data_IF_364844034174
#
_entry.id   IF_364844034174
#
_cell.length_a   1.000
_cell.length_b   1.000
_cell.length_c   1.000
_cell.angle_alpha   90.00
_cell.angle_beta   90.00
_cell.angle_gamma   90.00
#
_symmetry.space_group_name_H-M   'P 1'
#
loop_
_entity.id
_entity.type
_entity.pdbx_description
1 polymer ?
#
# COMPACT_ATOMS: atom_id res chain seq x y z
N UNK A 1 -26.57 -11.98 0.47
CA UNK A 1 -25.36 -10.76 -0.18
C UNK A 1 -24.79 -10.37 1.31
N UNK A 2 -23.49 -11.17 1.64
CA UNK A 2 -22.87 -10.83 2.71
C UNK A 2 -22.42 -9.46 2.52
N UNK A 3 -22.94 -8.79 3.26
CA UNK A 3 -22.30 -6.98 3.39
C UNK A 3 -20.43 -6.84 3.69
N UNK A 4 -19.60 -6.66 2.73
CA UNK A 4 -18.38 -6.42 3.34
C UNK A 4 -18.50 -5.19 4.31
N UNK A 5 -17.97 -5.68 5.37
CA UNK A 5 -17.94 -5.03 6.56
C UNK A 5 -16.75 -3.89 6.25
N UNK A 6 -17.44 -2.63 5.80
CA UNK A 6 -16.87 -1.76 5.65
C UNK A 6 -15.47 -1.04 7.14
N UNK A 7 -14.02 -0.94 6.25
CA UNK A 7 -12.99 -0.74 7.52
C UNK A 7 -13.05 0.59 8.24
N UNK A 8 -13.21 0.97 9.19
CA UNK A 8 -13.31 1.91 9.80
C UNK A 8 -11.79 2.60 10.52
N UNK A 9 -11.61 3.81 10.12
CA UNK A 9 -10.39 4.33 10.35
C UNK A 9 -10.45 3.69 11.70
N UNK A 10 -11.23 4.49 12.85
CA UNK A 10 -10.53 3.98 14.37
C UNK A 10 -10.64 2.54 14.34
N UNK A 11 -10.57 1.77 13.73
CA UNK A 11 -10.35 0.20 14.28
C UNK A 11 -8.63 -0.05 13.45
N UNK A 12 -7.89 1.18 13.13
CA UNK A 12 -6.73 0.76 11.90
C UNK A 12 -5.70 2.04 12.96
N UNK A 13 -6.28 2.48 14.45
CA UNK A 13 -5.51 3.11 15.10
C UNK A 13 -4.34 1.77 16.10
N UNK A 14 -3.47 1.93 15.81
CA UNK A 14 -2.55 1.09 16.63
C UNK A 14 -1.35 1.87 17.69
N UNK A 15 -1.24 1.76 18.66
CA UNK A 15 -0.48 1.96 19.45
C UNK A 15 0.87 0.98 19.82
N UNK A 16 2.23 1.26 19.96
CA UNK A 16 3.07 0.50 20.19
C UNK A 16 3.86 -0.17 19.13
N UNK A 17 3.71 0.40 18.14
CA UNK A 17 4.39 -0.39 16.90
C UNK A 17 5.96 0.38 16.64
N UNK A 18 6.59 0.09 16.15
CA UNK A 18 8.44 0.30 15.89
C UNK A 18 8.26 1.53 14.82
N UNK A 19 6.99 0.97 14.18
CA UNK A 19 6.43 2.00 12.95
C UNK A 19 5.35 2.90 12.72
N UNK A 20 5.53 4.29 13.08
CA UNK A 20 3.90 4.75 13.17
C UNK A 20 3.05 4.88 11.90
N UNK A 21 1.65 4.34 12.47
CA UNK A 21 0.57 4.89 11.40
C UNK A 21 0.88 5.82 10.99
N UNK A 22 0.21 5.96 9.46
CA UNK A 22 0.68 7.24 8.89
C UNK A 22 -0.79 6.61 7.52
N UNK A 23 -1.12 8.19 7.40
CA UNK A 23 -2.36 8.48 6.54
C UNK A 23 -2.15 9.35 5.37
N UNK A 24 -2.57 8.91 4.19
CA UNK A 24 -2.70 9.45 3.46
C UNK A 24 -4.22 9.56 2.43
N UNK A 25 -4.63 11.10 2.20
CA UNK A 25 -5.98 10.74 1.66
C UNK A 25 -6.37 12.06 0.92
N UNK A 26 -7.01 12.48 -0.21
CA UNK A 26 -7.72 12.71 -1.45
C UNK A 26 -9.19 13.02 -1.60
N UNK A 27 -9.83 13.98 -1.61
CA UNK A 27 -11.41 13.87 -2.03
C UNK A 27 -11.00 14.71 -3.47
N UNK A 28 -11.75 14.00 -4.38
CA UNK A 28 -11.70 14.34 -6.11
C UNK A 28 -13.58 14.00 -6.34
N UNK A 29 -14.05 14.63 -7.24
CA UNK A 29 -15.31 15.11 -7.44
C UNK A 29 -16.23 14.75 -6.13
N UNK A 30 -16.17 14.86 -4.88
CA UNK A 30 -16.90 14.35 -3.40
C UNK A 30 -16.84 12.89 -2.89
N UNK A 31 -15.41 12.59 -3.89
CA UNK A 31 -15.30 11.28 -3.14
C UNK A 31 -14.08 11.14 -2.99
N UNK A 32 -14.35 10.48 -1.52
CA UNK A 32 -12.73 10.27 -0.63
C UNK A 32 -12.10 8.51 -0.80
N UNK A 33 -10.66 9.04 -1.01
CA UNK A 33 -9.84 8.13 -1.38
C UNK A 33 -8.79 8.19 0.27
N UNK A 34 -8.29 7.25 0.80
CA UNK A 34 -7.52 7.19 1.70
C UNK A 34 -6.27 5.34 1.75
N UNK A 35 -5.46 6.04 1.88
CA UNK A 35 -4.22 4.86 2.40
C UNK A 35 -3.66 5.05 3.85
N UNK A 36 -4.23 3.81 4.67
CA UNK A 36 -3.45 3.59 5.98
C UNK A 36 -2.39 2.87 5.86
N UNK A 37 -1.24 3.14 6.68
CA UNK A 37 -0.10 2.54 6.87
C UNK A 37 0.78 2.19 7.90
N UNK A 38 1.87 1.38 8.04
CA UNK A 38 3.42 1.92 8.65
C UNK A 38 4.06 2.25 8.56
N UNK A 39 4.77 3.35 8.92
CA UNK A 39 5.90 3.88 7.99
C UNK A 39 6.97 3.59 8.83
N UNK A 40 8.13 2.48 8.03
CA UNK A 40 9.43 1.88 8.38
C UNK A 40 10.19 3.12 8.60
N UNK A 41 11.31 3.42 9.10
CA UNK A 41 12.69 4.75 8.79
C UNK A 41 13.54 3.27 8.50
N UNK A 42 14.85 3.68 7.06
CA UNK A 42 15.75 2.94 6.87
C UNK A 42 16.61 2.66 7.81
N UNK A 43 17.20 3.60 9.16
CA UNK A 43 17.82 3.48 10.02
C UNK A 43 19.53 3.06 9.87
N UNK A 44 19.50 3.49 8.75
CA UNK A 44 21.41 2.66 8.61
C UNK A 44 21.23 1.71 7.48
N UNK A 45 19.99 0.81 7.18
CA UNK A 45 19.98 0.06 6.71
C UNK A 45 19.52 0.36 4.50
N UNK A 46 20.34 -0.63 4.19
CA UNK A 46 19.93 -0.79 2.67
C UNK A 46 18.40 -1.53 2.46
N UNK A 47 17.69 -1.10 1.88
CA UNK A 47 16.12 -1.21 1.76
C UNK A 47 16.04 -1.85 0.37
N UNK A 48 16.35 -1.18 -0.77
CA UNK A 48 15.88 -2.06 -1.88
C UNK A 48 16.88 -2.70 -2.58
N UNK A 49 17.07 -3.67 -3.49
CA UNK A 49 17.83 -3.94 -4.67
C UNK A 49 17.93 -5.60 -4.35
N UNK A 50 19.23 -5.88 -4.78
CA UNK A 50 19.96 -7.46 -4.87
C UNK A 50 19.64 -8.15 -3.53
N UNK A 51 20.48 -8.92 -3.38
CA UNK A 51 21.25 -9.84 -2.21
C UNK A 51 21.69 -8.87 -1.00
N UNK A 52 20.90 -9.23 -0.36
CA UNK A 52 21.56 -8.34 0.79
C UNK A 52 20.72 -6.96 1.30
N UNK A 53 19.44 -6.62 0.62
CA UNK A 53 18.32 -5.27 0.69
C UNK A 53 17.40 -6.31 1.56
N UNK A 54 17.14 -5.37 2.11
CA UNK A 54 15.94 -5.55 3.49
C UNK A 54 14.71 -5.75 2.52
N UNK A 55 14.49 -5.41 1.84
CA UNK A 55 13.62 -5.70 0.71
C UNK A 55 13.61 -6.20 -0.56
N UNK A 56 14.88 -7.42 -0.77
CA UNK A 56 15.28 -7.94 -2.02
C UNK A 56 14.50 -7.84 -3.43
N UNK A 57 15.14 -7.62 -4.33
CA UNK A 57 14.42 -8.05 -6.12
C UNK A 57 13.40 -8.94 -6.07
N UNK A 58 12.54 -8.94 -6.70
CA UNK A 58 11.95 -10.55 -7.11
C UNK A 58 10.90 -10.85 -5.79
N UNK A 59 11.08 -9.81 -4.55
CA UNK A 59 10.07 -10.06 -3.51
C UNK A 59 8.72 -9.47 -3.49
N UNK A 60 7.94 -9.75 -2.98
CA UNK A 60 6.53 -9.42 -2.51
C UNK A 60 7.07 -8.29 -1.36
N UNK A 61 6.44 -6.77 -1.07
CA UNK A 61 6.80 -6.27 0.26
C UNK A 61 4.92 -5.81 0.39
N UNK A 62 4.96 -5.90 1.31
CA UNK A 62 3.49 -5.57 2.05
C UNK A 62 3.14 -4.10 2.29
N UNK A 63 4.16 -2.76 1.60
CA UNK A 63 3.80 -1.68 1.32
C UNK A 63 3.97 -0.79 2.43
N UNK A 64 5.04 -1.25 3.44
CA UNK A 64 4.77 -0.71 5.04
C UNK A 64 5.60 -2.09 6.19
N UNK A 65 5.19 -1.65 7.23
CA UNK A 65 5.81 -2.12 8.05
C UNK A 65 4.72 -2.98 9.14
N UNK A 66 4.77 -3.82 10.04
CA UNK A 66 3.59 -4.09 11.18
C UNK A 66 2.46 -4.84 10.17
N UNK A 67 1.58 -4.06 10.05
CA UNK A 67 0.06 -4.68 9.53
C UNK A 67 0.02 -3.88 7.60
N UNK A 68 -0.62 -5.01 7.57
CA UNK A 68 -1.12 -4.54 5.77
C UNK A 68 -1.61 -3.32 5.80
N UNK A 69 -0.89 -2.55 4.82
CA UNK A 69 -1.13 -1.59 3.75
C UNK A 69 -2.86 -1.48 3.63
N UNK A 70 -3.51 -0.39 3.62
CA UNK A 70 -5.32 -0.22 3.69
C UNK A 70 -5.13 0.59 2.34
N UNK A 71 -6.02 0.41 1.29
CA UNK A 71 -6.70 1.29 0.63
C UNK A 71 -8.25 1.62 0.42
N UNK A 72 -8.49 2.56 1.14
CA UNK A 72 -9.99 2.77 0.78
C UNK A 72 -10.53 3.46 -0.16
N UNK A 73 -11.81 3.37 -1.04
CA UNK A 73 -12.13 4.15 -2.10
C UNK A 73 -13.59 4.26 -2.13
N UNK A 74 -14.30 5.44 -2.14
CA UNK A 74 -15.89 5.80 -1.84
C UNK A 74 -16.56 5.30 -3.67
N UNK A 75 -15.52 5.47 -4.81
CA UNK A 75 -15.58 5.19 -6.09
C UNK A 75 -15.04 4.27 -6.74
N UNK A 76 -15.66 3.92 -7.61
CA UNK A 76 -14.82 2.85 -8.84
C UNK A 76 -13.33 4.08 -9.36
N UNK A 77 -12.58 3.48 -9.53
CA UNK A 77 -10.53 3.41 -10.03
C UNK A 77 -10.34 3.10 -11.22
N UNK A 78 -9.56 3.36 -11.94
CA UNK A 78 -8.80 3.41 -12.87
C UNK A 78 -7.24 3.60 -12.48
N UNK A 79 -6.63 2.53 -11.53
CA UNK A 79 -5.02 2.55 -11.34
C UNK A 79 -4.47 1.85 -12.02
N UNK A 80 -3.50 3.13 -13.18
CA UNK A 80 -2.74 3.15 -14.70
C UNK A 80 -3.45 2.04 -15.13
N UNK A 81 -4.34 1.68 -15.64
CA UNK A 81 -5.13 0.00 -16.58
C UNK A 81 -5.87 -0.65 -15.70
N UNK A 82 -5.97 -0.61 -14.19
CA UNK A 82 -6.52 -1.68 -13.13
C UNK A 82 -7.60 -1.30 -12.78
N UNK A 83 -8.82 -1.31 -13.11
CA UNK A 83 -10.09 -1.16 -12.85
C UNK A 83 -9.93 -1.78 -11.09
N UNK A 84 -10.64 -0.59 -10.16
CA UNK A 84 -10.82 -1.45 -8.83
C UNK A 84 -12.02 -0.62 -8.15
N UNK A 85 -12.77 -1.57 -8.16
CA UNK A 85 -14.30 -1.26 -7.67
C UNK A 85 -14.51 -0.52 -6.43
N UNK A 86 -15.43 0.38 -6.20
CA UNK A 86 -15.55 1.08 -4.89
C UNK A 86 -15.25 0.13 -3.45
N UNK A 87 -14.63 0.11 -2.68
CA UNK A 87 -14.57 -0.76 -1.31
C UNK A 87 -13.15 -0.45 -0.80
N UNK A 88 -12.58 -1.25 -0.02
CA UNK A 88 -11.32 -1.54 0.52
C UNK A 88 -10.32 -2.85 0.19
N UNK A 89 -9.44 -2.83 0.43
CA UNK A 89 -8.65 -3.58 -0.06
C UNK A 89 -6.97 -3.28 0.52
N UNK A 90 -6.41 -4.57 0.57
CA UNK A 90 -4.81 -4.65 0.64
C UNK A 90 -3.83 -4.45 -0.25
N UNK A 91 -2.73 -3.52 0.29
CA UNK A 91 -1.56 -3.13 -0.71
C UNK A 91 -0.24 -3.49 -0.69
N UNK A 92 -0.13 -4.35 -1.95
CA UNK A 92 1.56 -4.64 -1.68
C UNK A 92 2.36 -4.25 -3.33
N UNK A 93 3.57 -4.64 -2.85
CA UNK A 93 4.64 -4.43 -4.28
C UNK A 93 5.54 -5.53 -4.61
N UNK A 94 4.68 -5.96 -5.79
CA UNK A 94 5.61 -6.68 -6.51
C UNK A 94 7.45 -6.24 -6.55
N UNK A 95 8.09 -6.36 -6.02
CA UNK A 95 9.41 -5.57 -6.30
C UNK A 95 10.11 -6.27 -7.63
N UNK A 96 9.47 -6.41 -8.61
CA UNK A 96 10.35 -7.18 -9.88
C UNK A 96 11.39 -6.33 -10.65
N UNK A 97 12.67 -6.57 -10.49
CA UNK A 97 14.20 -6.10 -10.70
C UNK A 97 14.00 -4.62 -11.18
N UNK A 98 13.30 -4.05 -10.46
CA UNK A 98 13.59 -2.41 -10.54
C UNK A 98 12.26 -2.02 -11.47
N UNK A 99 11.15 -2.83 -11.88
CA UNK A 99 10.10 -2.83 -11.89
C UNK A 99 8.98 -2.67 -11.23
N UNK A 100 8.53 -2.14 -10.28
CA UNK A 100 7.90 -2.43 -9.75
C UNK A 100 5.97 -2.50 -9.92
N UNK A 101 5.55 -3.57 -9.82
CA UNK A 101 3.90 -3.72 -9.81
C UNK A 101 3.20 -3.38 -8.10
N UNK A 102 2.01 -2.71 -8.35
CA UNK A 102 1.27 -2.09 -6.93
C UNK A 102 0.40 -3.62 -7.59
N UNK A 103 0.60 -4.40 -6.31
CA UNK A 103 -0.93 -5.50 -5.94
C UNK A 103 -2.28 -4.57 -5.08
N UNK A 104 -3.27 -5.30 -5.92
CA UNK A 104 -4.14 -4.65 -5.31
C UNK A 104 -4.79 -6.39 -4.79
N UNK A 105 -5.43 -6.13 -3.37
CA UNK A 105 -5.91 -8.09 -2.73
C UNK A 105 -6.80 -7.81 -1.68
N UNK A 106 -8.05 -8.45 -2.45
CA UNK A 106 -9.73 -8.25 -1.79
C UNK A 106 -9.25 -8.89 -0.01
N UNK A 107 -7.99 -9.57 0.37
CA UNK A 107 -7.80 -9.89 1.61
C UNK A 107 -8.14 -8.79 2.49
N UNK A 108 -8.84 -8.66 3.31
CA UNK A 108 -9.17 -7.80 4.69
C UNK A 108 -9.88 -9.03 5.75
N UNK A 109 -8.89 -9.29 6.64
CA UNK A 109 -9.02 -9.75 7.63
C UNK A 109 -8.75 -9.06 8.75
N UNK A 110 -9.78 -8.26 9.45
CA UNK A 110 -9.72 -7.81 10.40
C UNK A 110 -9.63 -8.22 11.95
N UNK A 111 -8.71 -7.98 12.78
CA UNK A 111 -8.58 -8.53 13.91
C UNK A 111 -8.72 -7.22 14.96
N UNK A 112 -8.82 -7.49 15.99
CA UNK A 112 -9.52 -6.45 17.06
C UNK A 112 -9.50 -5.16 17.17
N UNK A 113 -7.81 -4.48 16.24
CA UNK A 113 -7.50 -3.14 16.24
C UNK A 113 -6.66 -3.40 14.79
N UNK A 114 -6.42 -4.24 14.00
CA UNK A 114 -5.37 -3.92 12.24
C UNK A 114 -5.99 -4.79 11.68
N UNK A 115 -5.72 -4.23 10.21
CA UNK A 115 -6.05 -4.90 9.49
C UNK A 115 -4.96 -6.19 8.98
N UNK A 116 -4.94 -7.55 8.24
CA UNK A 116 -4.43 -8.08 8.46
C UNK A 116 -4.76 -8.41 6.74
N UNK A 117 -3.33 -8.20 6.30
CA UNK A 117 -3.12 -8.93 4.51
C UNK A 117 -3.09 -10.36 4.46
N UNK A 118 -2.77 -11.01 2.69
CA UNK A 118 -2.07 -11.93 2.68
C UNK A 118 -0.38 -12.19 2.95
N UNK A 119 -0.19 -13.12 3.81
CA UNK A 119 1.30 -13.27 4.52
C UNK A 119 1.47 -12.72 6.00
N UNK A 120 0.15 -11.70 6.37
CA UNK A 120 0.21 -11.48 7.97
C UNK A 120 -0.64 -12.34 8.66
N UNK A 121 0.08 -12.64 9.50
CA UNK A 121 -0.48 -13.55 10.50
C UNK A 121 -1.43 -12.72 11.57
N UNK A 122 -2.43 -13.03 12.06
CA UNK A 122 -3.48 -12.28 13.01
C UNK A 122 -2.81 -12.57 14.62
N UNK A 123 -1.98 -13.36 14.42
CA UNK A 123 -1.18 -13.59 15.84
C UNK A 123 -0.36 -12.66 16.55
N UNK A 124 0.40 -11.99 15.30
CA UNK A 124 1.49 -11.04 14.63
C UNK A 124 2.65 -11.77 14.70
N UNK A 125 2.93 -13.14 14.54
CA UNK A 125 3.99 -14.32 14.81
C UNK A 125 4.61 -14.17 13.55
N UNK A 126 3.80 -13.61 12.51
CA UNK A 126 4.42 -13.73 10.91
C UNK A 126 4.60 -12.84 10.60
N UNK A 127 5.13 -11.78 11.40
CA UNK A 127 5.95 -10.48 10.74
C UNK A 127 6.65 -10.49 9.60
N UNK A 128 6.52 -9.90 8.65
CA UNK A 128 7.22 -9.81 7.18
C UNK A 128 7.52 -11.35 6.76
N UNK A 129 6.24 -12.67 6.44
CA UNK A 129 6.38 -13.16 5.60
C UNK A 129 5.08 -12.60 4.99
N UNK A 130 5.48 -11.53 3.76
CA UNK A 130 4.87 -11.36 2.90
C UNK A 130 4.77 -11.99 1.77
N UNK A 131 3.26 -12.62 1.24
CA UNK A 131 3.13 -13.69 -0.07
C UNK A 131 2.39 -13.30 -0.63
N UNK A 132 2.26 -13.64 -2.13
CA UNK A 132 1.31 -13.41 -3.17
C UNK A 132 0.11 -14.28 -2.88
N UNK A 133 -1.09 -14.24 -2.83
CA UNK A 133 -2.56 -15.09 -2.97
C UNK A 133 -3.05 -14.92 -4.81
N UNK A 134 -2.47 -15.22 -5.70
CA UNK A 134 -3.67 -14.99 -6.70
C UNK A 134 -5.02 -15.04 -6.38
N UNK A 135 -5.56 -15.70 -5.69
CA UNK A 135 -6.78 -16.41 -5.73
C UNK A 135 -7.77 -15.38 -5.02
N UNK A 136 -6.86 -13.94 -3.90
CA UNK A 136 -7.78 -12.86 -4.01
C UNK A 136 -7.23 -11.84 -4.38
N UNK A 137 -6.20 -11.78 -5.12
CA UNK A 137 -5.58 -10.70 -6.10
C UNK A 137 -6.41 -10.21 -6.85
N UNK A 138 -6.78 -8.70 -6.63
CA UNK A 138 -8.03 -8.08 -7.61
C UNK A 138 -7.27 -7.75 -9.25
N UNK A 139 -5.59 -7.65 -9.13
CA UNK A 139 -5.03 -7.52 -9.97
C UNK A 139 -3.56 -6.60 -9.99
N UNK A 140 -3.04 -6.62 -11.12
CA UNK A 140 -1.57 -5.73 -10.28
C UNK A 140 -1.78 -4.40 -11.16
N UNK A 141 -1.12 -2.86 -11.16
CA UNK A 141 -0.77 -2.06 -11.74
C UNK A 141 0.60 -1.81 -12.04
N UNK A 142 1.24 -1.51 -13.28
CA UNK A 142 2.55 -0.97 -13.49
C UNK A 142 2.72 0.49 -12.59
N UNK A 143 3.91 0.32 -12.02
CA UNK A 143 4.57 1.52 -11.19
C UNK A 143 5.58 2.47 -11.94
N UNK A 144 5.73 4.07 -12.18
CA UNK A 144 6.59 4.31 -12.84
C UNK A 144 7.74 5.02 -12.03
N UNK A 145 9.05 3.86 -12.08
CA UNK A 145 10.53 4.19 -10.81
C UNK A 145 10.82 5.26 -11.42
N UNK A 146 11.87 5.39 -10.26
CA UNK A 146 12.29 7.14 -10.22
C UNK A 146 12.68 6.86 -8.94
N UNK A 147 13.75 8.39 -8.34
CA UNK A 147 14.71 8.63 -7.57
C UNK A 147 13.79 10.16 -7.30
N UNK A 148 13.93 9.94 -5.43
CA UNK A 148 13.63 11.33 -4.70
C UNK A 148 15.11 12.15 -4.97
N UNK A 149 14.87 13.67 -4.91
CA UNK A 149 15.50 14.51 -4.48
C UNK A 149 16.39 14.54 -4.16
N UNK A 150 16.31 14.07 -2.90
CA UNK A 150 16.95 13.22 -1.43
C UNK A 150 16.44 11.92 -0.61
N UNK A 151 17.51 11.19 -0.19
CA UNK A 151 17.36 9.96 0.56
C UNK A 151 15.93 10.58 1.31
N UNK A 152 14.86 9.68 1.65
CA UNK A 152 13.98 9.67 2.32
C UNK A 152 14.25 8.48 3.38
N UNK A 153 13.62 9.04 4.39
CA UNK A 153 14.63 8.13 5.92
C UNK A 153 13.38 7.41 6.29
N UNK A 154 11.78 7.93 6.13
CA UNK A 154 10.68 7.69 6.45
C UNK A 154 9.75 7.04 5.41
N UNK A 155 9.06 6.13 5.53
CA UNK A 155 8.32 5.80 4.10
C UNK A 155 6.99 6.81 3.99
N UNK A 156 7.10 7.39 3.04
CA UNK A 156 5.92 8.16 2.45
C UNK A 156 5.30 7.53 1.02
N UNK A 157 4.01 7.79 1.47
CA UNK A 157 2.83 7.48 0.77
C UNK A 157 1.84 8.33 0.54
N UNK A 158 1.68 8.99 -0.78
CA UNK A 158 0.73 10.21 -0.78
C UNK A 158 -0.18 9.76 -2.30
N UNK A 159 -1.59 10.28 -1.87
CA UNK A 159 -2.62 10.39 -3.21
C UNK A 159 -2.29 12.02 -3.34
N UNK A 160 -2.51 12.27 -4.35
CA UNK A 160 -2.69 13.69 -4.31
C UNK A 160 -3.49 14.08 -6.04
N UNK A 161 -4.80 15.08 -6.25
CA UNK A 161 -5.57 15.23 -7.01
C UNK A 161 -4.21 15.85 -8.14
N UNK A 162 -4.93 15.80 -9.80
CA UNK A 162 -4.15 16.30 -10.42
C UNK A 162 -4.41 17.05 -11.62
N UNK A 163 -6.13 17.36 -11.54
CA UNK A 163 -7.36 18.00 -11.98
C UNK A 163 -7.92 17.00 -12.36
N UNK A 164 -9.79 17.43 -12.29
CA UNK A 164 -11.00 17.05 -12.86
C UNK A 164 -10.65 15.61 -12.15
N UNK A 165 -10.85 14.50 -11.96
CA UNK A 165 -11.41 13.51 -12.00
C UNK A 165 -9.72 12.46 -11.86
N UNK A 166 -9.10 12.87 -12.21
CA UNK A 166 -7.17 12.61 -12.24
C UNK A 166 -6.75 12.41 -10.90
N UNK A 167 -5.94 12.15 -10.33
CA UNK A 167 -4.91 11.62 -9.42
C UNK A 167 -3.42 10.89 -9.50
N UNK A 168 -2.88 11.34 -8.18
CA UNK A 168 -1.43 10.23 -8.39
C UNK A 168 -1.23 9.59 -7.27
N UNK A 169 -1.01 8.67 -6.99
CA UNK A 169 -0.39 7.62 -6.22
C UNK A 169 1.19 7.94 -6.12
N UNK A 170 1.78 8.13 -5.11
CA UNK A 170 3.40 8.20 -5.08
C UNK A 170 3.65 7.64 -3.47
N UNK A 171 4.89 6.56 -3.67
CA UNK A 171 5.42 6.28 -2.81
C UNK A 171 6.88 6.25 -2.92
N UNK A 172 7.63 6.71 -1.34
CA UNK A 172 8.99 7.08 -1.51
C UNK A 172 9.43 6.69 -0.27
N UNK A 173 10.46 6.09 -0.70
CA UNK A 173 11.33 5.44 0.50
C UNK A 173 13.20 5.42 0.32
N UNK A 174 13.86 5.40 1.48
CA UNK A 174 15.41 5.23 0.57
C UNK A 174 15.42 6.61 -0.78
N UNK A 175 16.19 5.15 -1.63
CA UNK A 175 16.67 6.42 -2.38
C UNK A 175 15.17 6.15 -3.97
N UNK A 176 14.56 5.22 -3.43
CA UNK A 176 13.17 5.02 -4.73
C UNK A 176 12.37 6.08 -4.09
N UNK A 177 11.86 5.87 -5.72
CA UNK A 177 10.42 6.47 -5.82
C UNK A 177 9.53 5.71 -6.32
N UNK A 178 8.17 5.66 -6.50
CA UNK A 178 7.30 4.61 -7.48
C UNK A 178 5.98 5.46 -7.28
N UNK A 179 5.51 5.42 -8.51
CA UNK A 179 4.09 6.31 -8.60
C UNK A 179 3.44 5.67 -9.76
N UNK A 180 2.19 6.06 -10.03
CA UNK A 180 0.83 5.69 -10.52
C UNK A 180 0.00 6.60 -10.60
N UNK A 181 -0.50 6.93 -11.46
CA UNK A 181 -2.08 7.88 -12.15
C UNK A 181 -2.75 6.94 -11.92
N UNK A 182 -4.06 7.89 -11.55
CA UNK A 182 -5.33 6.94 -11.40
C UNK A 182 -6.38 8.44 -11.31
N UNK A 183 -7.45 7.54 -12.01
CA UNK A 183 -8.72 8.22 -12.47
C UNK A 183 -10.41 7.92 -11.20
N UNK A 184 -11.00 8.64 -10.69
CA UNK A 184 -12.03 7.97 -10.37
C UNK A 184 -13.04 8.29 -11.21
N UNK A 185 -13.85 7.06 -11.30
CA UNK A 185 -14.91 6.93 -12.64
C UNK A 185 -16.17 7.76 -11.46
#
# INVERSE_FOLDING_TARGET
MLAVAQVKREDLATKNTASPGAETSVTINGKNLWIYYHAPSVRGRHIFGGAGAHQPDGSVWRLGADYATVLHTDADLDLNGLAIPKGDYTLYADLDNGQWKLIVNKTLMAGARHIWGVGVSPDGIREGATTDDPATELGRASLTMGKPSSPVETLKIALSGAGGAEGKLLIEWENVTASAPFTVK
#
